data_IF_339781367948
#
_entry.id   IF_339781367948
#
_cell.length_a   1.000
_cell.length_b   1.000
_cell.length_c   1.000
_cell.angle_alpha   90.00
_cell.angle_beta   90.00
_cell.angle_gamma   90.00
#
_symmetry.space_group_name_H-M   'P 1'
#
loop_
_entity.id
_entity.type
_entity.pdbx_description
1 polymer ?
#
# COMPACT_ATOMS: atom_id res chain seq x y z
N UNK A 1 -10.73 -14.04 12.02
CA UNK A 1 -9.76 -13.90 12.55
C UNK A 1 -9.48 -12.90 12.33
N UNK A 2 -8.91 -11.99 13.21
CA UNK A 2 -8.59 -10.15 12.86
C UNK A 2 -6.66 -10.69 12.97
N UNK A 3 -6.01 -9.96 11.99
CA UNK A 3 -4.68 -9.97 12.21
C UNK A 3 -4.38 -8.26 12.38
N UNK A 4 -3.15 -8.30 13.78
CA UNK A 4 -2.73 -6.74 13.51
C UNK A 4 -1.77 -6.58 12.27
N UNK A 5 -2.29 -5.22 11.33
CA UNK A 5 -1.46 -4.90 10.56
C UNK A 5 -0.62 -3.42 10.72
N UNK A 6 0.88 -4.09 10.53
CA UNK A 6 2.29 -3.44 10.64
C UNK A 6 2.48 -2.73 9.85
N UNK A 7 3.17 -1.42 9.98
CA UNK A 7 3.65 -0.39 8.73
C UNK A 7 5.13 -0.38 8.82
N UNK A 8 5.98 -0.84 8.05
CA UNK A 8 7.44 -0.61 8.44
C UNK A 8 7.59 0.86 7.84
N UNK A 9 8.95 1.10 7.69
CA UNK A 9 9.31 2.37 8.42
C UNK A 9 9.66 2.71 6.46
N UNK A 10 10.08 2.05 5.55
CA UNK A 10 9.75 2.17 4.33
C UNK A 10 8.73 2.96 3.34
N UNK A 11 7.54 2.21 4.49
CA UNK A 11 5.93 1.79 3.45
C UNK A 11 5.55 3.48 4.03
N UNK A 12 6.31 3.56 5.36
CA UNK A 12 5.60 4.97 6.09
C UNK A 12 6.43 5.73 4.84
N UNK A 13 7.41 6.14 4.50
CA UNK A 13 8.72 6.92 3.53
C UNK A 13 7.74 7.20 2.41
N UNK A 14 7.18 5.47 2.14
CA UNK A 14 6.83 5.97 0.32
C UNK A 14 5.24 6.43 0.32
N UNK A 15 4.42 6.48 1.58
CA UNK A 15 3.24 6.61 1.45
C UNK A 15 3.64 9.05 1.88
N UNK A 16 4.37 8.84 2.52
CA UNK A 16 4.42 10.58 2.93
C UNK A 16 5.21 10.70 1.40
N UNK A 17 6.32 10.44 0.54
CA UNK A 17 6.32 10.34 -0.74
C UNK A 17 5.73 10.64 -1.65
N UNK A 18 4.28 9.78 -1.43
CA UNK A 18 3.39 9.91 -2.90
C UNK A 18 2.57 11.16 -2.22
N UNK A 19 1.82 11.36 -1.08
CA UNK A 19 1.33 12.97 -0.97
C UNK A 19 2.25 13.64 -1.31
N UNK A 20 3.43 13.76 -1.11
CA UNK A 20 4.62 15.08 -1.13
C UNK A 20 4.69 15.61 -2.68
N UNK A 21 4.81 14.45 -3.23
CA UNK A 21 4.66 14.45 -4.68
C UNK A 21 3.31 14.98 -5.24
N UNK A 22 1.90 14.51 -4.54
CA UNK A 22 1.07 14.98 -5.71
C UNK A 22 0.42 16.21 -5.15
N UNK A 23 0.70 16.35 -3.80
CA UNK A 23 0.17 17.37 -3.07
C UNK A 23 1.07 18.80 -3.24
N UNK A 24 2.61 18.83 -3.49
CA UNK A 24 3.75 19.97 -3.56
C UNK A 24 3.91 19.71 -5.05
N UNK A 25 4.42 19.15 -5.77
CA UNK A 25 5.29 18.73 -7.31
C UNK A 25 3.66 18.66 -8.10
N UNK A 26 2.79 18.28 -8.02
CA UNK A 26 1.29 18.04 -9.14
C UNK A 26 0.39 19.50 -8.76
N UNK A 27 0.63 19.98 -7.40
CA UNK A 27 0.09 20.81 -6.87
C UNK A 27 -1.81 20.61 -6.59
N UNK A 28 -1.74 19.56 -6.58
CA UNK A 28 -2.81 18.67 -6.35
C UNK A 28 -3.09 17.95 -4.69
N UNK A 29 -3.48 18.99 -3.38
CA UNK A 29 -3.76 18.63 -2.25
C UNK A 29 -4.24 17.47 -2.04
N UNK A 30 -5.90 18.00 -2.29
CA UNK A 30 -6.97 17.00 -2.52
C UNK A 30 -6.90 15.99 -3.09
N UNK A 31 -6.33 15.67 -4.00
CA UNK A 31 -6.33 14.54 -5.05
C UNK A 31 -5.17 13.48 -3.64
N UNK A 32 -4.07 14.35 -3.47
CA UNK A 32 -3.09 13.48 -2.26
C UNK A 32 -3.89 12.94 -1.10
N UNK A 33 -5.00 13.92 -0.16
CA UNK A 33 -5.24 13.43 0.59
C UNK A 33 -6.15 12.59 0.23
N UNK A 34 -6.85 12.16 -1.30
CA UNK A 34 -8.02 11.13 -0.99
C UNK A 34 -6.81 9.98 -1.65
N UNK A 35 -6.11 9.90 -2.19
CA UNK A 35 -5.00 8.97 -2.66
C UNK A 35 -4.57 8.13 -1.61
N UNK A 36 -4.13 9.13 -0.39
CA UNK A 36 -3.85 8.41 0.46
C UNK A 36 -4.63 7.72 1.49
N UNK A 37 -6.20 8.43 1.13
CA UNK A 37 -7.45 7.72 1.99
C UNK A 37 -7.21 6.21 1.16
N UNK A 38 -7.35 6.03 0.13
CA UNK A 38 -7.81 4.93 -0.22
C UNK A 38 -6.65 3.77 -0.42
N UNK A 39 -5.32 4.36 0.14
CA UNK A 39 -4.01 3.46 0.47
C UNK A 39 -4.43 3.29 1.65
N UNK A 40 -4.66 3.83 3.05
CA UNK A 40 -4.66 3.43 4.26
C UNK A 40 -5.92 2.29 4.65
N UNK A 41 -7.09 3.11 4.18
CA UNK A 41 -8.25 1.86 3.36
C UNK A 41 -7.77 0.80 3.14
N UNK A 42 -7.39 0.45 2.57
CA UNK A 42 -6.80 -0.60 1.59
C UNK A 42 -5.94 -1.43 2.52
N UNK A 43 -5.32 -1.19 3.20
CA UNK A 43 -3.93 -1.70 3.88
C UNK A 43 -4.88 -1.86 5.13
N UNK A 44 -5.77 -1.01 5.31
CA UNK A 44 -6.25 -1.74 7.05
C UNK A 44 -7.25 -2.72 6.79
N UNK A 45 -7.81 -3.19 5.31
CA UNK A 45 -8.34 -4.46 5.03
C UNK A 45 -7.57 -5.52 4.98
N UNK A 46 -6.23 -5.31 5.06
CA UNK A 46 -5.24 -6.59 5.58
C UNK A 46 -5.75 -7.18 6.84
N UNK A 47 -6.12 -6.80 7.95
CA UNK A 47 -6.80 -7.07 8.95
C UNK A 47 -7.59 -8.57 8.78
N UNK A 48 -8.01 -8.92 7.48
CA UNK A 48 -8.87 -9.91 7.26
C UNK A 48 -8.64 -10.16 6.35
N UNK A 49 -8.88 -11.68 6.22
CA UNK A 49 -7.95 -12.76 5.07
C UNK A 49 -6.67 -11.93 4.30
N UNK A 50 -5.56 -11.39 5.17
CA UNK A 50 -4.67 -10.99 4.38
C UNK A 50 -4.24 -12.05 3.02
N UNK A 51 -4.22 -13.45 2.82
CA UNK A 51 -4.02 -14.23 2.30
C UNK A 51 -5.18 -14.01 0.43
N UNK A 52 -5.79 -13.15 0.89
CA UNK A 52 -6.94 -13.34 -0.61
C UNK A 52 -6.22 -12.60 -1.48
N UNK A 53 -5.05 -12.00 -1.51
CA UNK A 53 -4.35 -11.47 -2.53
C UNK A 53 -3.14 -12.37 -3.32
N UNK A 54 -3.33 -11.81 -4.64
CA UNK A 54 -2.15 -12.77 -5.10
C UNK A 54 -0.59 -12.63 -4.55
N UNK A 55 -0.07 -14.17 -4.86
CA UNK A 55 1.55 -14.03 -4.52
C UNK A 55 2.61 -13.45 -5.53
N UNK A 56 3.89 -13.06 -5.33
CA UNK A 56 4.39 -11.77 -6.24
C UNK A 56 5.22 -13.32 -7.46
N UNK A 57 4.77 -13.31 -8.27
CA UNK A 57 5.51 -14.49 -9.31
C UNK A 57 6.60 -15.05 -9.17
N UNK A 58 7.78 -13.31 -9.31
CA UNK A 58 8.94 -14.11 -9.32
C UNK A 58 9.79 -14.43 -8.19
N UNK A 59 10.65 -15.22 -8.08
CA UNK A 59 11.70 -15.70 -7.60
C UNK A 59 12.36 -14.38 -6.81
N UNK A 60 13.19 -14.70 -5.18
CA UNK A 60 12.80 -15.29 -4.42
C UNK A 60 11.56 -15.03 -3.89
N UNK A 61 10.56 -13.80 -4.12
CA UNK A 61 9.56 -13.19 -3.41
C UNK A 61 8.19 -14.49 -2.96
N UNK A 62 8.75 -15.39 -4.28
CA UNK A 62 7.03 -15.99 -4.48
C UNK A 62 7.19 -17.10 -3.52
N UNK A 63 8.50 -17.55 -3.48
CA UNK A 63 8.96 -18.58 -1.97
C UNK A 63 8.44 -18.33 -0.84
N UNK A 64 8.93 -16.66 -0.63
CA UNK A 64 8.77 -16.19 0.76
C UNK A 64 7.61 -15.65 1.08
N UNK A 65 6.45 -15.93 0.04
CA UNK A 65 4.90 -15.69 0.59
C UNK A 65 5.04 -14.51 0.37
N UNK A 66 5.44 -13.62 -0.45
CA UNK A 66 5.28 -11.81 -1.03
C UNK A 66 4.38 -11.63 -1.53
N UNK A 67 3.06 -10.95 -1.20
CA UNK A 67 1.90 -10.82 -1.89
C UNK A 67 2.42 -9.23 -2.51
N UNK A 68 1.00 -9.12 -3.22
CA UNK A 68 0.92 -8.01 -3.91
C UNK A 68 -0.49 -7.42 -4.32
N UNK A 69 -1.06 -5.88 -4.35
CA UNK A 69 -2.00 -6.05 -4.65
C UNK A 69 -2.54 -4.54 -5.11
N UNK A 70 -3.20 -3.80 -6.57
CA UNK A 70 -3.21 -2.54 -6.92
C UNK A 70 -3.99 -1.89 -5.96
N UNK A 71 -3.38 -0.24 -5.50
CA UNK A 71 -4.27 0.60 -5.67
C UNK A 71 -3.97 1.60 -6.59
N UNK A 72 -5.00 1.79 -7.18
CA UNK A 72 -5.23 2.75 -8.41
C UNK A 72 -3.74 2.46 -8.76
N UNK A 73 -2.88 3.30 -9.13
CA UNK A 73 -1.52 3.33 -9.58
C UNK A 73 -0.25 3.09 -9.13
N UNK A 74 -0.28 2.22 -7.87
CA UNK A 74 -0.01 1.84 -7.03
C UNK A 74 0.24 0.71 -6.42
N UNK A 75 0.91 -0.16 -5.94
CA UNK A 75 1.47 -1.43 -5.71
C UNK A 75 1.62 -1.34 -4.32
N UNK A 76 0.89 -2.62 -3.02
CA UNK A 76 1.08 -2.55 -1.91
C UNK A 76 1.70 -4.12 -1.88
N UNK A 77 2.83 -4.23 -1.31
CA UNK A 77 3.67 -5.46 -0.98
C UNK A 77 3.55 -5.29 0.29
#
# INVERSE_FOLDING_TARGET
MIFDVQISEQADRDLRGIYEYIAFELLAPENAAGQLDRLENAISKLDHMPDKFRRYDREPWKSIGLRVFPVDNYLVF
#
